data_IF_021875990164
#
_entry.id   IF_021875990164
#
_cell.length_a   1.000
_cell.length_b   1.000
_cell.length_c   1.000
_cell.angle_alpha   90.00
_cell.angle_beta   90.00
_cell.angle_gamma   90.00
#
_symmetry.space_group_name_H-M   'P 1'
#
loop_
_entity.id
_entity.type
_entity.pdbx_description
1 polymer ?
#
# COMPACT_ATOMS: atom_id res chain seq x y z
N UNK A 1 -2.85 18.90 -11.08
CA UNK A 1 -2.90 19.93 -9.82
C UNK A 1 -3.77 19.46 -8.81
N UNK A 2 -3.80 19.21 -7.70
CA UNK A 2 -5.13 19.42 -6.81
C UNK A 2 -4.84 20.80 -5.83
N UNK A 3 -6.01 21.36 -5.63
CA UNK A 3 -5.93 22.67 -4.89
C UNK A 3 -4.85 23.04 -4.80
N UNK A 4 -4.10 23.44 -6.37
CA UNK A 4 -2.93 24.63 -6.45
C UNK A 4 -1.62 23.94 -6.47
N UNK A 5 -1.39 22.28 -5.73
CA UNK A 5 -0.77 21.74 -5.61
C UNK A 5 -0.12 20.44 -6.68
N UNK A 6 0.67 20.36 -6.84
CA UNK A 6 1.45 18.95 -7.13
C UNK A 6 0.73 17.87 -6.84
N UNK A 7 0.28 16.95 -7.53
CA UNK A 7 -0.25 15.37 -6.54
C UNK A 7 0.89 15.36 -5.59
N UNK A 8 1.82 14.48 -6.09
CA UNK A 8 3.49 14.09 -4.68
C UNK A 8 3.48 15.17 -4.05
N UNK A 9 3.01 16.39 -4.32
CA UNK A 9 3.77 17.68 -3.08
C UNK A 9 2.56 16.90 -1.47
N UNK A 10 1.38 16.49 -1.70
CA UNK A 10 -0.03 16.44 -0.83
C UNK A 10 0.36 15.40 -0.02
N UNK A 11 1.05 14.03 -1.17
CA UNK A 11 1.15 12.78 -0.91
C UNK A 11 2.82 13.06 0.43
N UNK A 12 4.10 13.59 -0.37
CA UNK A 12 5.28 13.68 0.10
C UNK A 12 4.90 14.62 1.83
N UNK A 13 4.07 15.67 2.03
CA UNK A 13 3.47 16.40 2.62
C UNK A 13 2.99 15.35 4.39
N UNK A 14 1.70 14.42 4.15
CA UNK A 14 1.49 13.30 4.62
C UNK A 14 2.72 12.20 4.92
N UNK A 15 3.83 11.93 4.18
CA UNK A 15 4.63 11.52 4.81
C UNK A 15 5.94 12.22 5.50
N UNK A 16 6.14 13.06 5.35
CA UNK A 16 6.67 14.27 6.49
C UNK A 16 6.01 14.21 7.45
N UNK A 17 4.65 14.71 7.70
CA UNK A 17 4.02 14.49 9.20
C UNK A 17 3.77 13.32 9.65
N UNK A 18 3.89 12.34 8.88
CA UNK A 18 4.18 10.99 9.75
C UNK A 18 5.07 10.86 10.64
N UNK A 19 6.25 11.43 10.81
CA UNK A 19 7.35 11.88 11.29
C UNK A 19 8.46 10.69 10.77
N UNK A 20 8.79 10.46 9.81
CA UNK A 20 9.53 9.44 9.58
C UNK A 20 11.40 10.08 9.39
N UNK A 21 12.53 9.46 9.95
CA UNK A 21 13.34 10.18 9.63
C UNK A 21 13.90 10.90 8.39
N UNK A 22 13.72 10.52 7.44
CA UNK A 22 13.81 10.67 5.88
C UNK A 22 12.41 9.90 5.13
N UNK A 23 12.55 11.16 4.00
CA UNK A 23 11.51 11.17 3.29
C UNK A 23 11.85 11.65 1.48
N UNK A 24 11.77 10.52 0.98
CA UNK A 24 12.09 10.63 -0.26
C UNK A 24 11.39 10.28 -1.40
N UNK A 25 11.59 11.28 -2.71
CA UNK A 25 10.34 10.79 -3.51
C UNK A 25 11.30 9.89 -4.68
N UNK A 26 10.73 8.54 -4.81
CA UNK A 26 11.55 7.79 -5.84
C UNK A 26 10.87 7.62 -7.97
N UNK A 27 11.33 8.45 -8.82
CA UNK A 27 10.78 8.60 -10.19
C UNK A 27 11.49 8.54 -10.56
N UNK A 28 11.52 8.26 -12.21
CA UNK A 28 11.76 8.03 -12.93
C UNK A 28 11.78 9.17 -14.22
N UNK A 29 10.54 10.24 -13.90
CA UNK A 29 10.21 11.43 -14.55
C UNK A 29 10.91 13.19 -14.03
N UNK A 30 11.38 12.97 -14.88
CA UNK A 30 12.35 14.81 -14.94
C UNK A 30 11.00 15.25 -14.60
N UNK A 31 9.97 15.64 -14.78
CA UNK A 31 8.78 16.41 -14.68
C UNK A 31 8.16 16.55 -13.18
N UNK A 32 8.34 15.08 -12.91
CA UNK A 32 8.12 15.18 -11.11
C UNK A 32 8.75 15.33 -10.42
N UNK A 33 10.53 15.08 -10.70
CA UNK A 33 11.77 15.67 -9.83
C UNK A 33 11.75 16.80 -9.80
N UNK A 34 11.14 17.75 -11.08
CA UNK A 34 11.57 19.10 -11.31
C UNK A 34 10.65 19.81 -10.44
N UNK A 35 9.03 19.26 -10.67
CA UNK A 35 7.81 19.73 -9.41
C UNK A 35 8.41 19.48 -8.05
N UNK A 36 9.09 18.62 -7.60
CA UNK A 36 9.57 17.99 -6.22
C UNK A 36 10.58 19.13 -5.68
N UNK A 37 11.49 19.71 -6.42
CA UNK A 37 12.41 20.79 -6.02
C UNK A 37 11.52 22.36 -5.69
N UNK A 38 10.20 22.37 -6.37
CA UNK A 38 9.73 23.80 -6.08
C UNK A 38 9.26 23.37 -4.83
N UNK A 39 9.29 22.73 -3.84
CA UNK A 39 9.18 22.38 -2.58
C UNK A 39 9.83 21.65 -1.60
N UNK A 40 11.20 21.67 -2.23
CA UNK A 40 12.10 21.40 -1.23
C UNK A 40 12.52 19.68 -0.97
N UNK A 41 11.51 18.83 -1.57
CA UNK A 41 11.48 17.27 -2.05
C UNK A 41 12.86 16.75 -2.16
N UNK A 42 13.50 16.23 -1.57
CA UNK A 42 14.50 14.84 -1.84
C UNK A 42 13.94 13.88 -2.89
N UNK A 43 15.13 13.86 -3.98
CA UNK A 43 14.23 12.83 -5.12
C UNK A 43 16.05 12.43 -5.56
N UNK A 44 15.07 10.87 -5.71
CA UNK A 44 16.21 9.95 -6.29
C UNK A 44 15.55 9.29 -7.30
N UNK A 45 16.27 9.96 -8.56
CA UNK A 45 16.27 9.58 -10.08
C UNK A 45 16.23 7.92 -10.26
N UNK A 46 15.27 7.18 -10.91
CA UNK A 46 15.60 5.87 -10.38
C UNK A 46 15.37 5.01 -11.83
N UNK A 47 15.80 4.30 -12.43
CA UNK A 47 15.69 3.59 -13.57
C UNK A 47 14.31 3.58 -14.09
N UNK A 48 14.02 3.72 -15.43
CA UNK A 48 12.88 3.64 -16.09
C UNK A 48 12.29 2.08 -16.39
N UNK A 49 13.13 1.29 -16.59
CA UNK A 49 13.36 -0.09 -16.56
C UNK A 49 12.05 -0.84 -15.82
N UNK A 50 12.25 -0.81 -14.06
CA UNK A 50 11.44 -1.15 -13.08
C UNK A 50 10.05 -1.06 -13.92
N UNK A 51 9.18 -2.26 -13.24
CA UNK A 51 8.03 -2.88 -13.69
C UNK A 51 6.88 -2.48 -12.27
N UNK A 52 7.60 -2.47 -11.21
CA UNK A 52 6.20 -2.28 -9.74
C UNK A 52 7.10 -1.49 -9.08
N UNK A 53 6.23 -1.14 -8.14
CA UNK A 53 6.96 -0.16 -6.90
C UNK A 53 7.92 -0.60 -5.94
N UNK A 54 8.27 -1.92 -6.02
CA UNK A 54 8.64 -2.65 -4.80
C UNK A 54 10.21 -2.54 -5.83
N UNK A 55 10.74 -2.95 -6.75
CA UNK A 55 11.88 -2.77 -7.74
C UNK A 55 12.32 -1.33 -7.25
N UNK A 56 11.83 0.08 -7.56
CA UNK A 56 12.18 0.89 -7.83
C UNK A 56 12.38 1.26 -6.49
N UNK A 57 11.27 1.09 -5.06
CA UNK A 57 12.21 1.11 -3.79
C UNK A 57 13.54 0.33 -3.29
N UNK A 58 14.21 -0.82 -3.79
CA UNK A 58 14.96 -1.99 -3.81
C UNK A 58 16.33 -1.03 -4.43
N UNK A 59 16.02 -0.02 -5.58
CA UNK A 59 17.57 0.48 -6.03
C UNK A 59 17.31 1.71 -5.50
N UNK A 60 16.26 2.51 -4.38
CA UNK A 60 16.56 3.72 -3.74
C UNK A 60 17.07 3.30 -2.24
N UNK A 61 17.23 1.93 -1.56
CA UNK A 61 17.63 1.19 -0.59
C UNK A 61 18.77 0.80 -0.84
N UNK A 62 18.99 0.25 -1.90
CA UNK A 62 20.79 -0.01 -2.53
C UNK A 62 21.97 1.29 -2.28
N UNK A 63 21.21 2.06 -3.32
CA UNK A 63 21.58 3.57 -3.27
C UNK A 63 22.16 4.35 -1.96
N UNK A 64 20.89 3.91 -1.35
CA UNK A 64 21.25 5.28 0.13
C UNK A 64 21.64 4.52 1.33
N UNK A 65 21.87 3.10 0.96
CA UNK A 65 22.41 1.59 1.43
C UNK A 65 21.68 1.75 3.11
N UNK A 66 20.64 1.28 3.03
CA UNK A 66 19.74 1.50 4.16
C UNK A 66 20.54 0.28 4.94
N UNK A 67 20.41 0.27 6.07
CA UNK A 67 20.78 -0.95 6.73
C UNK A 67 19.60 -2.12 6.76
N UNK A 68 20.08 -3.46 7.37
CA UNK A 68 19.26 -4.89 6.79
C UNK A 68 18.17 -4.29 8.10
N UNK A 69 17.92 -3.55 9.16
CA UNK A 69 16.42 -3.62 9.73
C UNK A 69 15.89 -2.13 9.65
N UNK A 70 16.84 -1.58 8.84
CA UNK A 70 15.65 0.00 8.79
C UNK A 70 14.41 -0.37 8.12
N UNK A 71 13.64 0.21 8.47
CA UNK A 71 12.04 0.38 7.78
C UNK A 71 11.78 1.16 7.01
N UNK A 72 11.45 0.63 5.67
CA UNK A 72 10.78 1.16 4.41
C UNK A 72 9.25 1.41 4.15
N UNK A 73 8.69 2.80 4.20
CA UNK A 73 7.47 2.59 3.78
C UNK A 73 7.00 2.85 2.67
N UNK A 74 6.45 2.58 2.03
CA UNK A 74 6.43 2.75 0.06
C UNK A 74 4.62 3.30 0.52
N UNK A 75 4.73 4.69 0.68
CA UNK A 75 3.73 5.33 0.02
C UNK A 75 3.29 5.64 -1.43
N UNK A 76 2.25 5.10 -2.47
CA UNK A 76 2.16 5.76 -3.71
C UNK A 76 1.93 6.75 -3.87
N UNK A 77 2.17 7.31 -4.67
CA UNK A 77 2.23 8.87 -5.33
C UNK A 77 1.14 9.17 -5.81
N UNK A 78 0.03 8.31 -5.91
CA UNK A 78 -1.17 8.48 -6.08
C UNK A 78 -2.69 8.47 -5.04
N UNK A 79 -2.12 8.57 -3.97
CA UNK A 79 -2.60 8.69 -2.98
C UNK A 79 -2.63 9.83 -1.84
N UNK A 80 -2.79 10.99 -2.64
CA UNK A 80 -3.42 11.85 -1.81
C UNK A 80 -3.77 12.62 -0.74
N UNK A 81 -5.10 11.48 -0.18
CA UNK A 81 -5.32 11.63 0.90
C UNK A 81 -4.83 10.49 1.80
N UNK A 82 -4.18 9.85 1.76
CA UNK A 82 -3.75 8.82 2.72
C UNK A 82 -3.36 9.07 4.30
N UNK A 83 -4.43 9.30 4.91
CA UNK A 83 -3.90 9.30 6.44
C UNK A 83 -2.35 9.55 7.30
N UNK A 84 -2.38 10.41 7.77
CA UNK A 84 -0.29 10.13 8.20
C UNK A 84 -0.79 9.61 9.17
N UNK A 85 -1.81 9.27 10.11
CA UNK A 85 -1.56 7.76 11.12
C UNK A 85 -1.37 6.73 10.56
N UNK A 86 -1.89 6.52 9.57
CA UNK A 86 -1.81 5.08 8.89
C UNK A 86 -0.61 4.84 8.26
N UNK A 87 0.24 5.97 7.88
CA UNK A 87 1.74 5.86 7.68
C UNK A 87 2.68 5.48 8.74
N UNK A 88 2.43 6.13 9.79
CA UNK A 88 3.32 6.06 10.98
C UNK A 88 2.68 4.66 12.01
N UNK A 89 1.59 4.23 11.57
CA UNK A 89 0.82 2.84 12.31
C UNK A 89 1.72 1.38 11.51
N UNK A 90 1.57 1.70 9.68
CA UNK A 90 2.32 0.39 9.37
C UNK A 90 3.81 0.13 9.66
N UNK A 91 4.53 1.59 9.75
CA UNK A 91 6.32 1.22 10.29
C UNK A 91 6.01 1.03 11.64
N UNK A 92 5.20 1.41 12.73
CA UNK A 92 5.22 1.22 14.10
C UNK A 92 4.81 -0.44 13.86
N UNK A 93 3.75 -1.21 13.50
CA UNK A 93 3.38 -2.42 13.48
C UNK A 93 4.59 -3.36 13.08
N UNK A 94 5.29 -2.76 11.90
CA UNK A 94 6.57 -4.05 11.57
C UNK A 94 8.01 -3.66 12.06
N UNK A 95 7.51 -2.64 13.21
CA UNK A 95 8.72 -2.65 14.33
C UNK A 95 8.36 -3.72 15.52
N UNK A 96 6.82 -3.92 15.87
CA UNK A 96 6.76 -4.35 16.62
C UNK A 96 6.55 -5.92 16.69
N UNK A 97 6.89 -6.08 15.15
CA UNK A 97 7.04 -7.52 14.76
C UNK A 97 8.09 -8.46 14.13
N UNK A 98 9.03 -8.24 14.95
CA UNK A 98 10.79 -8.76 14.58
C UNK A 98 10.89 -9.64 13.66
N UNK A 99 9.65 -10.81 13.59
CA UNK A 99 9.75 -11.92 12.56
C UNK A 99 9.41 -11.50 11.12
N UNK A 100 8.52 -10.51 10.92
CA UNK A 100 7.71 -10.51 9.96
C UNK A 100 8.91 -9.91 8.99
N UNK A 101 8.51 -9.97 7.68
CA UNK A 101 9.31 -8.94 6.45
C UNK A 101 8.78 -8.12 6.32
N UNK A 102 7.19 -7.71 6.43
CA UNK A 102 6.52 -7.00 5.87
C UNK A 102 5.57 -6.36 6.74
N UNK A 103 4.50 -5.44 6.99
CA UNK A 103 3.56 -4.79 6.90
C UNK A 103 2.55 -4.14 6.28
N UNK A 104 1.49 -4.36 6.33
CA UNK A 104 0.00 -3.50 5.55
C UNK A 104 -0.33 -3.32 6.28
N UNK A 105 -2.05 -2.67 5.96
CA UNK A 105 -2.70 -2.35 6.70
C UNK A 105 -4.35 -2.55 5.79
N UNK A 106 -5.37 -2.86 6.64
CA UNK A 106 -6.68 -2.93 6.03
C UNK A 106 -7.76 -1.97 6.57
N UNK A 107 -8.91 -2.14 5.87
CA UNK A 107 -10.30 -1.42 6.51
C UNK A 107 -11.06 -2.95 6.42
N UNK A 108 -12.35 -2.86 7.19
CA UNK A 108 -13.50 -3.62 7.14
C UNK A 108 -14.13 -3.35 5.65
N UNK A 109 -14.50 -4.27 4.86
CA UNK A 109 -15.50 -3.79 4.09
C UNK A 109 -17.08 -3.95 3.97
N UNK A 110 -17.33 -2.87 3.66
CA UNK A 110 -18.99 -2.43 4.47
C UNK A 110 -20.17 -2.12 3.82
N UNK A 111 -19.41 -2.83 2.08
CA UNK A 111 -21.06 -2.91 1.46
C UNK A 111 -20.17 -4.17 0.11
N UNK A 112 -21.58 -4.88 -0.14
CA UNK A 112 -21.50 -5.99 -0.72
C UNK A 112 -20.61 -5.74 -2.14
N UNK A 113 -20.99 -4.31 -2.50
CA UNK A 113 -20.37 -3.71 -4.14
C UNK A 113 -18.76 -4.45 -3.73
N UNK A 114 -18.21 -3.49 -3.12
CA UNK A 114 -17.11 -3.93 -2.22
C UNK A 114 -16.36 -5.20 -1.94
N UNK A 115 -17.07 -5.80 -1.73
CA UNK A 115 -17.07 -7.12 -1.28
C UNK A 115 -16.41 -8.07 -2.57
N UNK A 116 -17.14 -7.90 -3.26
CA UNK A 116 -17.57 -8.62 -4.68
C UNK A 116 -16.79 -7.79 -5.75
N UNK A 117 -16.61 -6.46 -5.74
CA UNK A 117 -15.13 -5.84 -6.82
C UNK A 117 -14.04 -6.34 -6.66
N UNK A 118 -13.57 -7.07 -7.98
CA UNK A 118 -12.31 -7.90 -7.82
C UNK A 118 -11.25 -6.35 -7.63
N UNK A 119 -11.35 -5.12 -8.25
CA UNK A 119 -10.54 -3.99 -7.84
C UNK A 119 -9.82 -4.09 -6.32
N UNK A 120 -11.15 -3.98 -5.50
CA UNK A 120 -11.27 -4.33 -4.34
C UNK A 120 -10.37 -5.57 -3.74
N UNK A 121 -9.14 -5.51 -3.24
CA UNK A 121 -8.71 -6.45 -2.52
C UNK A 121 -8.87 -7.47 -1.55
N UNK A 122 -9.02 -8.39 -0.89
CA UNK A 122 -9.32 -9.08 -0.47
C UNK A 122 -7.98 -9.29 0.87
N UNK A 123 -8.23 -9.65 2.09
CA UNK A 123 -7.30 -10.02 2.83
C UNK A 123 -7.25 -10.96 3.78
N UNK A 124 -7.56 -12.36 3.97
CA UNK A 124 -7.47 -12.83 5.21
C UNK A 124 -6.46 -13.34 6.19
N UNK A 125 -6.81 -12.85 7.24
CA UNK A 125 -5.41 -12.94 8.42
C UNK A 125 -5.94 -14.14 9.43
N UNK A 126 -4.38 -15.08 10.59
CA UNK A 126 -4.67 -15.61 11.33
C UNK A 126 -4.80 -15.04 12.19
N UNK A 127 -5.19 -15.44 14.02
CA UNK A 127 -5.60 -14.71 15.23
C UNK A 127 -3.82 -13.84 15.36
N UNK A 128 -2.72 -14.25 15.19
CA UNK A 128 -1.87 -13.39 14.98
C UNK A 128 -1.68 -12.23 14.49
N UNK A 129 -2.70 -12.26 13.36
CA UNK A 129 -2.55 -10.86 12.44
C UNK A 129 -1.56 -10.78 11.09
N UNK A 130 -1.81 -12.13 11.22
CA UNK A 130 -0.45 -11.98 9.72
C UNK A 130 -1.77 -12.62 8.53
N UNK A 131 -0.66 -12.23 7.72
CA UNK A 131 -1.86 -12.25 6.17
C UNK A 131 -1.79 -14.11 5.83
N UNK A 132 -3.02 -14.68 5.76
CA UNK A 132 -3.08 -16.08 5.00
C UNK A 132 -2.73 -15.36 3.66
N UNK A 133 -3.39 -14.77 3.02
CA UNK A 133 -3.77 -14.94 1.79
C UNK A 133 -4.62 -13.01 1.26
N UNK A 134 -4.08 -12.92 -0.05
CA UNK A 134 -4.52 -11.72 -0.73
C UNK A 134 -5.38 -11.85 -2.19
N UNK A 135 -6.59 -11.69 -1.69
CA UNK A 135 -7.21 -11.91 -3.07
C UNK A 135 -8.06 -10.92 -3.81
N UNK A 136 -8.10 -10.88 -5.36
CA UNK A 136 -9.50 -9.93 -6.07
C UNK A 136 -10.94 -10.97 -5.95
N UNK A 137 -10.57 -11.98 -5.68
CA UNK A 137 -12.19 -12.95 -5.11
C UNK A 137 -12.56 -12.70 -3.82
N UNK A 138 -13.92 -12.63 -3.64
CA UNK A 138 -14.66 -12.39 -2.58
C UNK A 138 -14.29 -13.61 -1.04
N UNK A 139 -13.23 -12.67 0.04
CA UNK A 139 -12.74 -13.44 0.99
C UNK A 139 -12.98 -12.88 2.37
N UNK A 140 -13.27 -13.92 2.87
CA UNK A 140 -13.99 -15.27 3.48
C UNK A 140 -15.31 -15.46 2.83
N UNK A 141 -15.15 -16.48 2.03
CA UNK A 141 -16.68 -16.45 1.92
C UNK A 141 -17.65 -17.30 2.62
N UNK A 142 -18.65 -16.88 2.53
CA UNK A 142 -19.59 -16.73 4.24
C UNK A 142 -20.36 -17.86 3.74
N UNK A 143 -20.14 -19.31 3.90
CA UNK A 143 -21.16 -20.39 3.39
C UNK A 143 -22.77 -20.03 3.49
N UNK A 144 -23.35 -19.98 4.71
CA UNK A 144 -24.37 -20.19 5.08
C UNK A 144 -25.08 -18.50 4.59
N UNK A 145 -24.73 -17.74 4.26
CA UNK A 145 -25.06 -16.20 3.89
C UNK A 145 -25.37 -16.52 2.35
N UNK A 146 -24.48 -16.98 1.64
CA UNK A 146 -24.61 -17.54 0.01
C UNK A 146 -25.71 -18.38 -0.12
N UNK A 147 -26.43 -19.29 -0.06
CA UNK A 147 -27.41 -20.06 0.14
C UNK A 147 -28.59 -18.74 0.02
N UNK A 148 -28.57 -17.62 0.57
CA UNK A 148 -29.69 -16.91 0.58
C UNK A 148 -29.82 -15.37 -0.44
N UNK A 149 -30.71 -15.41 -0.98
CA UNK A 149 -30.76 -14.35 -1.47
C UNK A 149 -30.32 -13.37 -0.79
N UNK A 150 -29.16 -12.55 -1.47
CA UNK A 150 -28.48 -11.67 -0.62
C UNK A 150 -28.49 -10.09 -0.50
N UNK A 151 -28.97 -9.57 0.07
CA UNK A 151 -28.67 -8.08 0.37
C UNK A 151 -27.99 -7.90 2.10
N UNK A 152 -28.38 -9.12 2.69
CA UNK A 152 -27.35 -9.46 3.88
C UNK A 152 -26.36 -8.80 4.15
N UNK A 153 -25.93 -7.80 5.34
CA UNK A 153 -24.58 -7.27 5.70
C UNK A 153 -23.28 -8.48 6.27
N UNK A 154 -24.05 -10.41 5.91
CA UNK A 154 -22.99 -11.12 6.75
C UNK A 154 -22.84 -11.77 6.06
N UNK A 155 -22.78 -11.75 4.80
CA UNK A 155 -22.42 -12.25 3.13
C UNK A 155 -20.41 -11.64 3.24
N UNK A 156 -20.55 -10.15 3.47
CA UNK A 156 -19.01 -9.79 3.97
C UNK A 156 -18.74 -9.52 5.13
N UNK A 157 -19.19 -10.38 6.39
CA UNK A 157 -18.98 -9.89 7.53
C UNK A 157 -17.41 -10.36 8.22
N UNK A 158 -16.59 -9.62 8.52
CA UNK A 158 -15.40 -10.14 8.83
C UNK A 158 -14.40 -9.99 7.35
N UNK A 159 -14.67 -9.14 5.92
CA UNK A 159 -13.98 -9.19 5.28
C UNK A 159 -13.02 -8.23 5.54
N UNK A 160 -12.19 -8.36 5.15
CA UNK A 160 -10.91 -6.91 5.31
C UNK A 160 -10.55 -6.83 3.37
N UNK A 161 -10.67 -5.33 3.52
CA UNK A 161 -10.21 -4.23 2.30
C UNK A 161 -8.66 -4.57 2.44
N UNK A 162 -8.28 -4.77 1.97
CA UNK A 162 -6.44 -4.19 1.87
C UNK A 162 -6.12 -3.07 1.21
N UNK A 163 -5.02 -2.06 1.84
CA UNK A 163 -4.50 -0.61 1.43
C UNK A 163 -2.79 -1.22 1.18
N UNK A 164 -2.92 -0.24 -0.19
CA UNK A 164 -1.99 -0.92 -0.65
C UNK A 164 -0.76 0.10 -0.26
N UNK A 165 -0.87 0.17 1.24
CA UNK A 165 0.25 1.14 2.00
C UNK A 165 1.29 -0.05 2.73
N UNK A 166 2.27 -0.36 2.55
CA UNK A 166 3.48 -1.45 2.88
C UNK A 166 4.51 -0.56 3.82
N UNK A 167 5.15 -1.59 4.70
CA UNK A 167 6.25 -0.71 4.95
C UNK A 167 7.04 -2.78 5.49
N UNK A 168 8.33 -2.50 4.51
CA UNK A 168 9.13 -3.23 4.78
C UNK A 168 10.44 -3.11 5.64
N UNK A 169 10.92 -4.26 5.51
CA UNK A 169 12.65 -4.54 6.45
C UNK A 169 13.76 -4.58 5.32
N UNK A 170 14.23 -3.33 5.53
CA UNK A 170 15.27 -3.25 4.03
C UNK A 170 15.78 -4.36 3.47
N UNK A 171 16.28 -5.32 4.58
CA UNK A 171 16.71 -6.54 4.09
C UNK A 171 15.69 -7.65 2.98
N UNK A 172 14.25 -7.69 3.61
CA UNK A 172 13.27 -7.90 3.21
C UNK A 172 12.79 -7.53 1.54
N UNK A 173 12.68 -5.68 1.62
CA UNK A 173 12.46 -5.22 0.35
C UNK A 173 13.32 -5.80 -0.95
N UNK A 174 15.00 -5.80 -0.51
CA UNK A 174 16.17 -6.32 -1.11
C UNK A 174 16.16 -7.92 -1.43
N UNK A 175 15.63 -8.67 -0.96
CA UNK A 175 15.23 -9.98 -1.49
C UNK A 175 13.96 -10.08 -2.02
N UNK A 176 12.99 -9.42 -1.92
CA UNK A 176 11.78 -9.64 -2.04
C UNK A 176 11.54 -9.12 -3.96
N UNK A 177 12.42 -7.85 -3.85
CA UNK A 177 13.04 -7.06 -5.72
C UNK A 177 14.17 -8.93 -6.57
N UNK A 178 14.70 -9.08 -5.89
CA UNK A 178 15.42 -10.50 -6.23
C UNK A 178 14.88 -11.47 -6.80
N UNK A 179 13.17 -11.55 -6.09
CA UNK A 179 12.36 -13.06 -6.88
C UNK A 179 12.09 -12.57 -7.69
N UNK A 180 12.29 -13.83 -8.98
CA UNK A 180 11.16 -13.85 -9.44
C UNK A 180 9.69 -13.80 -9.37
N UNK A 181 8.69 -13.04 -10.20
CA UNK A 181 7.14 -13.08 -9.93
C UNK A 181 6.76 -14.56 -9.72
N UNK A 182 6.19 -14.84 -9.02
CA UNK A 182 5.58 -15.85 -8.60
C UNK A 182 4.04 -16.04 -8.92
N UNK A 183 3.77 -17.47 -8.95
CA UNK A 183 2.63 -18.20 -10.09
C UNK A 183 1.10 -17.59 -9.19
N UNK A 184 1.41 -17.03 -7.86
CA UNK A 184 0.00 -16.43 -7.64
C UNK A 184 0.39 -15.22 -7.98
N UNK A 185 1.28 -14.36 -7.75
CA UNK A 185 1.36 -12.81 -8.11
C UNK A 185 1.29 -12.88 -9.78
N UNK A 186 1.34 -13.50 -10.62
CA UNK A 186 0.63 -13.67 -11.90
C UNK A 186 -0.62 -13.72 -11.98
N UNK A 187 -1.21 -15.03 -11.14
CA UNK A 187 -2.67 -15.01 -11.60
C UNK A 187 -3.54 -14.06 -11.01
N UNK A 188 -3.09 -13.18 -9.80
CA UNK A 188 -4.25 -12.36 -9.22
C UNK A 188 -3.66 -10.99 -9.54
N UNK A 189 -2.56 -10.61 -10.19
CA UNK A 189 -1.92 -9.33 -10.27
C UNK A 189 -1.66 -8.65 -8.98
N UNK A 190 -1.25 -9.38 -7.92
CA UNK A 190 -0.81 -8.74 -6.49
C UNK A 190 0.67 -9.15 -6.39
N UNK A 191 1.65 -8.00 -5.86
CA UNK A 191 2.98 -8.02 -5.85
C UNK A 191 3.07 -8.85 -4.64
N UNK A 192 2.76 -8.72 -3.29
CA UNK A 192 2.51 -9.13 -2.08
C UNK A 192 2.34 -10.25 -2.00
N UNK A 193 1.77 -11.12 -2.88
CA UNK A 193 1.96 -12.53 -3.28
C UNK A 193 3.13 -13.43 -3.17
N UNK A 194 3.70 -12.67 -3.78
CA UNK A 194 5.49 -13.22 -4.14
C UNK A 194 5.98 -13.49 -2.94
N UNK A 195 6.15 -12.83 -1.80
CA UNK A 195 6.57 -12.64 -0.36
C UNK A 195 5.96 -13.83 0.21
N UNK A 196 4.32 -13.92 0.48
CA UNK A 196 3.88 -15.13 0.40
C UNK A 196 3.85 -16.73 -0.14
N UNK A 197 4.24 -16.80 -1.12
CA UNK A 197 4.49 -17.98 -2.09
C UNK A 197 6.05 -18.50 -1.37
N UNK A 198 6.75 -17.47 -0.71
CA UNK A 198 8.61 -17.60 -0.50
C UNK A 198 8.46 -18.02 0.82
N UNK A 199 6.99 -18.00 1.54
CA UNK A 199 7.00 -18.17 3.28
C UNK A 199 7.29 -17.04 3.92
N UNK A 200 7.24 -15.82 3.05
CA UNK A 200 7.50 -14.77 4.36
C UNK A 200 6.20 -13.75 4.82
N UNK A 201 6.58 -14.10 6.03
CA UNK A 201 5.48 -13.10 7.08
C UNK A 201 5.03 -11.83 6.76
N UNK A 202 3.82 -11.26 6.19
CA UNK A 202 2.98 -10.66 6.34
C UNK A 202 2.36 -9.71 7.39
N UNK A 203 2.97 -8.83 8.64
CA UNK A 203 1.37 -9.01 9.56
C UNK A 203 0.53 -7.52 9.07
N UNK A 204 -0.54 -7.73 9.43
CA UNK A 204 -2.11 -6.80 8.64
C UNK A 204 -2.46 -6.44 9.98
N UNK A 205 -2.97 -5.29 9.98
CA UNK A 205 -3.26 -4.63 11.63
C UNK A 205 -4.54 -3.76 10.37
N UNK A 206 -5.64 -3.28 11.23
CA UNK A 206 -7.32 -2.61 10.89
C UNK A 206 -6.53 -1.16 10.85
N UNK A 207 -6.95 -0.40 9.79
CA UNK A 207 -6.29 1.33 9.61
C UNK A 207 -7.16 1.97 10.81
N UNK A 208 -6.06 3.10 11.34
CA UNK A 208 -6.91 3.55 12.55
C UNK A 208 -7.55 4.68 11.72
N UNK A 209 -7.50 5.44 11.02
CA UNK A 209 -8.45 6.01 9.65
C UNK A 209 -9.00 5.70 8.36
N UNK A 210 -10.21 5.79 7.97
CA UNK A 210 -10.43 5.10 6.54
C UNK A 210 -9.71 5.79 5.62
N UNK A 211 -8.96 5.48 4.41
CA UNK A 211 -8.00 6.61 3.46
C UNK A 211 -9.39 7.19 2.82
N UNK A 212 -9.44 8.51 2.22
CA UNK A 212 -9.87 8.81 1.13
C UNK A 212 -9.23 8.05 -0.19
N UNK A 213 -10.20 8.66 -0.95
CA UNK A 213 -9.92 7.66 -2.34
C UNK A 213 -8.31 8.40 -3.40
N UNK A 214 -7.91 7.40 -3.82
CA UNK A 214 -6.81 7.72 -4.63
C UNK A 214 -7.49 8.31 -5.61
N UNK A 215 -5.91 8.80 -6.93
CA UNK A 215 -6.31 8.91 -8.07
C UNK A 215 -5.66 8.25 -9.13
N UNK A 216 -6.78 7.36 -9.63
CA UNK A 216 -6.07 6.48 -11.25
C UNK A 216 -6.95 7.30 -12.06
N UNK A 217 -7.75 7.91 -12.21
CA UNK A 217 -8.51 8.65 -13.27
C UNK A 217 -8.38 10.17 -13.28
N UNK A 218 -8.76 10.67 -14.06
CA UNK A 218 -9.30 12.03 -14.27
C UNK A 218 -10.84 12.85 -13.77
N UNK A 219 -11.75 11.86 -13.57
CA UNK A 219 -13.38 12.02 -12.25
C UNK A 219 -12.49 11.50 -10.82
N UNK A 220 -11.31 10.92 -10.53
CA UNK A 220 -10.57 10.91 -8.93
C UNK A 220 -10.07 11.78 -8.92
N UNK A 221 -9.15 12.67 -10.23
CA UNK A 221 -8.46 13.99 -9.58
C UNK A 221 -9.60 14.86 -9.47
N UNK A 222 -10.60 15.10 -9.77
CA UNK A 222 -11.44 16.26 -10.03
C UNK A 222 -12.41 16.03 -8.51
N UNK A 223 -12.64 14.75 -7.89
CA UNK A 223 -13.17 14.48 -6.60
C UNK A 223 -12.17 14.84 -5.59
N UNK A 224 -10.97 14.50 -5.69
CA UNK A 224 -10.10 14.17 -4.66
C UNK A 224 -9.77 15.92 -4.54
N UNK A 225 -9.63 17.16 -5.85
CA UNK A 225 -9.78 18.29 -6.03
C UNK A 225 -10.84 19.19 -5.13
N UNK A 226 -11.93 18.83 -4.60
CA UNK A 226 -12.96 18.58 -4.62
C UNK A 226 -13.09 18.89 -3.04
N UNK A 227 -12.58 18.00 -3.07
CA UNK A 227 -12.51 16.95 -0.64
C UNK A 227 -10.96 17.82 -0.46
N UNK A 228 -9.99 18.14 -1.26
CA UNK A 228 -9.13 18.67 -0.66
C UNK A 228 -9.03 20.27 -0.67
N UNK A 229 -9.95 21.00 -1.44
CA UNK A 229 -10.34 22.81 -1.33
C UNK A 229 -11.38 23.20 -0.36
N UNK A 230 -12.23 22.18 0.08
CA UNK A 230 -12.85 21.96 1.21
C UNK A 230 -12.33 22.25 2.65
#
# INVERSE_FOLDING_TARGET
MIAGKPMIEHVYRRAVAAGAMEVLVATDDQRIADACSQFGAEVVMTATSHTSGTDRLAEVARYRQFAPGDIVVNVQGDEPMLPTANIAQVAALLERAPAAAMATLATPVDTLEDYLDPNVVKVVVNDAGEALYFSRAPLPWQRDAALHKVTDARRYAGALRHLGLYAYRSAALLDIAAMPPGRLEMAESLEQLRALERGLSIVVAVAREVPGPGVDTEADLLRVSALLAG
#
